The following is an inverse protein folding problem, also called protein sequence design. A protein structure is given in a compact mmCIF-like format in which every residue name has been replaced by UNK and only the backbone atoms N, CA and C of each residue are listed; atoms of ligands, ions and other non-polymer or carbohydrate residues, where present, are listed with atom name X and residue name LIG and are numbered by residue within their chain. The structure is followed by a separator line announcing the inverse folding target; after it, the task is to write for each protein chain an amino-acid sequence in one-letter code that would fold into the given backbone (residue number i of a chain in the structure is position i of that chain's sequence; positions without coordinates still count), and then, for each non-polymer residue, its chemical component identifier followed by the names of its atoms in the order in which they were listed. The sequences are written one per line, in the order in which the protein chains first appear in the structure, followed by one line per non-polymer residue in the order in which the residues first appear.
data_IF_236178402863
#
_entry.id   IF_236178402863
#
_cell.length_a   1.000
_cell.length_b   1.000
_cell.length_c   1.000
_cell.angle_alpha   90.00
_cell.angle_beta   90.00
_cell.angle_gamma   90.00
#
_symmetry.space_group_name_H-M   'P 1'
#
loop_
_entity.id
_entity.type
_entity.pdbx_description
1 polymer ?
#
# COMPACT_ATOMS: atom_id res chain seq x y z
N UNK A 1 -9.34 -13.99 -15.71
CA UNK A 1 -9.13 -13.79 -14.67
C UNK A 1 -8.77 -14.54 -13.62
N UNK A 2 -7.71 -15.29 -12.89
CA UNK A 2 -8.05 -16.53 -11.91
C UNK A 2 -8.81 -15.94 -10.78
N UNK A 3 -8.90 -16.65 -9.50
CA UNK A 3 -9.13 -16.12 -8.29
C UNK A 3 -8.06 -15.14 -7.56
N UNK A 4 -7.33 -16.00 -7.20
CA UNK A 4 -5.89 -14.99 -6.83
C UNK A 4 -6.01 -13.62 -7.37
N UNK A 5 -6.04 -13.37 -8.56
CA UNK A 5 -5.92 -12.10 -9.45
C UNK A 5 -7.00 -11.17 -9.22
N UNK A 6 -8.47 -11.98 -8.90
CA UNK A 6 -9.17 -11.20 -8.55
C UNK A 6 -9.63 -11.06 -6.90
N UNK A 7 -9.32 -11.79 -6.03
CA UNK A 7 -8.90 -11.26 -4.96
C UNK A 7 -7.83 -10.08 -4.68
N UNK A 8 -6.86 -10.21 -5.43
CA UNK A 8 -6.09 -9.22 -5.19
C UNK A 8 -6.48 -7.83 -5.35
N UNK A 9 -7.23 -7.47 -6.99
CA UNK A 9 -7.60 -6.50 -7.28
C UNK A 9 -8.78 -5.91 -6.06
N UNK A 10 -9.86 -6.60 -5.77
CA UNK A 10 -10.68 -6.50 -5.06
C UNK A 10 -10.18 -5.73 -3.44
N UNK A 11 -8.91 -6.26 -3.24
CA UNK A 11 -8.48 -5.54 -1.95
C UNK A 11 -7.36 -4.68 -2.15
N UNK A 12 -7.52 -4.70 -3.36
CA UNK A 12 -6.13 -2.96 -3.34
C UNK A 12 -7.14 -1.94 -3.91
N UNK A 13 -8.44 -2.30 -4.30
CA UNK A 13 -9.40 -1.53 -4.90
C UNK A 13 -10.06 -0.97 -3.37
N UNK A 14 -9.98 -2.08 -2.42
CA UNK A 14 -10.84 -1.44 -1.02
C UNK A 14 -9.77 -0.84 0.04
N UNK A 15 -7.99 -1.06 0.10
CA UNK A 15 -7.44 -0.88 0.12
C UNK A 15 -7.54 1.46 -0.32
N UNK A 16 -7.53 1.62 -1.41
CA UNK A 16 -7.48 2.77 -1.94
C UNK A 16 -8.42 3.68 -1.49
N UNK A 17 -9.82 3.41 -1.60
CA UNK A 17 -11.04 3.57 -1.21
C UNK A 17 -10.48 4.35 0.49
N UNK A 18 -9.91 3.24 1.71
CA UNK A 18 -9.91 2.92 2.74
C UNK A 18 -8.79 4.43 3.16
N UNK A 19 -7.63 4.49 2.17
CA UNK A 19 -6.55 5.82 2.25
C UNK A 19 -7.68 6.61 1.70
N UNK A 20 -8.04 7.07 0.47
CA UNK A 20 -8.82 7.95 0.57
C UNK A 20 -10.17 8.42 1.97
N UNK A 21 -10.73 7.51 2.48
CA UNK A 21 -11.90 7.85 3.57
C UNK A 21 -11.21 8.27 4.99
N UNK A 22 -9.63 7.68 5.15
CA UNK A 22 -8.87 8.29 6.20
C UNK A 22 -8.28 9.47 5.92
N UNK A 23 -7.77 10.27 4.45
CA UNK A 23 -7.26 11.14 4.75
C UNK A 23 -8.70 12.23 4.65
N UNK A 24 -9.78 12.06 4.21
CA UNK A 24 -11.05 12.80 4.24
C UNK A 24 -11.77 12.96 6.10
N UNK A 25 -11.50 11.72 6.27
CA UNK A 25 -12.09 11.47 7.98
C UNK A 25 -11.02 12.18 9.05
N UNK A 26 -9.66 12.10 9.06
CA UNK A 26 -9.12 12.44 9.79
C UNK A 26 -7.97 13.02 9.63
N UNK A 27 -8.43 14.49 10.46
CA UNK A 27 -6.79 15.49 9.67
C UNK A 27 -6.04 14.89 10.41
N UNK A 28 -5.10 13.97 11.28
CA UNK A 28 -4.15 13.56 11.40
C UNK A 28 -3.52 12.70 10.16
N UNK A 29 -4.44 12.03 9.65
CA UNK A 29 -4.30 11.02 8.65
C UNK A 29 -3.67 11.90 7.76
N UNK A 30 -4.71 12.86 7.18
CA UNK A 30 -3.67 14.19 6.12
C UNK A 30 -2.92 14.56 6.22
N UNK A 31 -2.28 15.35 7.38
CA UNK A 31 -1.05 15.50 7.56
C UNK A 31 -0.32 14.85 7.78
N UNK A 32 -0.54 13.37 7.80
CA UNK A 32 1.15 12.48 7.58
C UNK A 32 0.92 12.62 6.06
N UNK A 33 -0.23 12.42 5.18
CA UNK A 33 0.07 12.62 3.70
C UNK A 33 0.21 13.50 3.12
N UNK A 34 0.63 14.89 3.80
CA UNK A 34 1.42 16.14 3.11
C UNK A 34 2.91 15.76 4.07
N UNK A 35 3.56 15.18 4.55
CA UNK A 35 4.80 15.01 4.40
C UNK A 35 5.67 14.64 3.17
N UNK A 36 4.73 13.65 2.11
CA UNK A 36 5.58 13.47 1.00
C UNK A 36 5.04 13.18 -0.04
N UNK A 37 5.51 13.60 -0.84
CA UNK A 37 4.46 13.11 -2.56
C UNK A 37 5.44 12.40 -3.36
N UNK A 38 4.60 11.35 -3.80
CA UNK A 38 5.35 10.12 -4.82
C UNK A 38 3.94 9.47 -4.85
N UNK A 39 4.54 8.48 -6.22
CA UNK A 39 3.74 7.18 -6.84
C UNK A 39 4.12 6.41 -5.86
N UNK A 40 3.14 5.36 -5.58
CA UNK A 40 3.70 3.70 -5.08
C UNK A 40 2.62 3.10 -5.48
N UNK A 41 3.31 1.45 -5.90
CA UNK A 41 2.03 0.53 -6.66
C UNK A 41 2.19 -0.47 -5.77
N UNK A 42 1.46 -1.56 -6.02
CA UNK A 42 1.23 -3.00 -5.62
C UNK A 42 1.02 -3.66 -7.00
N UNK A 43 1.56 -4.59 -7.34
CA UNK A 43 2.00 -5.12 -8.71
C UNK A 43 2.12 -7.13 -7.88
N UNK A 44 1.66 -7.76 -8.96
CA UNK A 44 1.59 -9.06 -9.24
C UNK A 44 2.59 -9.36 -9.96
N UNK A 45 3.90 -9.64 -10.01
CA UNK A 45 4.61 -10.17 -11.43
C UNK A 45 4.00 -11.10 -12.26
N UNK A 46 3.24 -11.99 -12.09
CA UNK A 46 2.80 -13.01 -12.71
C UNK A 46 2.18 -13.10 -13.64
N UNK A 47 1.61 -11.87 -13.31
CA UNK A 47 -0.24 -11.46 -14.24
C UNK A 47 -0.34 -10.30 -14.43
N UNK A 48 0.84 -9.34 -14.30
CA UNK A 48 0.82 -7.93 -14.74
C UNK A 48 -0.46 -6.99 -14.09
N UNK A 49 -0.62 -7.38 -12.95
CA UNK A 49 -1.50 -6.87 -12.35
C UNK A 49 -1.39 -5.82 -10.83
N UNK A 50 -2.02 -4.98 -11.23
CA UNK A 50 -1.61 -3.56 -10.01
C UNK A 50 -2.08 -2.43 -10.15
N UNK A 51 -2.00 -2.14 -8.92
CA UNK A 51 -2.71 -0.22 -8.21
C UNK A 51 -2.06 0.35 -8.14
N UNK A 52 -1.91 1.39 -8.85
CA UNK A 52 -0.98 2.88 -8.05
C UNK A 52 -2.02 3.37 -7.05
N UNK A 53 -0.64 4.21 -6.39
CA UNK A 53 -1.42 5.21 -5.21
C UNK A 53 -0.62 6.27 -5.60
N UNK A 54 -1.54 7.42 -6.09
CA UNK A 54 -0.28 9.03 -5.48
C UNK A 54 -1.02 9.57 -5.05
N UNK A 55 -0.02 9.58 -3.91
CA UNK A 55 0.23 11.01 -3.18
C UNK A 55 0.53 12.31 -3.50
N UNK A 56 -0.21 13.32 -3.25
CA UNK A 56 0.43 14.83 -3.65
C UNK A 56 -0.82 15.82 -2.83
N UNK A 57 0.08 16.78 -2.20
CA UNK A 57 -0.21 17.27 -0.99
C UNK A 57 -1.49 17.02 -0.19
N UNK A 58 -1.38 15.85 0.49
CA UNK A 58 -2.17 14.74 1.08
C UNK A 58 -3.69 14.72 0.39
N UNK A 59 -3.41 14.74 -0.91
CA UNK A 59 -4.50 13.71 -1.60
C UNK A 59 -4.16 12.71 -1.84
N UNK A 60 -4.83 11.45 -2.23
CA UNK A 60 -4.74 10.10 -2.87
C UNK A 60 -5.36 10.17 -3.69
N UNK A 61 -4.82 9.74 -4.98
CA UNK A 61 -5.48 9.19 -6.07
C UNK A 61 -5.03 7.94 -6.33
N UNK A 62 -6.11 7.09 -7.36
CA UNK A 62 -5.63 5.32 -7.36
C UNK A 62 -6.22 5.25 -8.76
N UNK A 63 -5.43 4.25 -9.90
CA UNK A 63 -5.82 3.32 -10.57
C UNK A 63 -5.21 2.27 -10.89
N UNK A 64 -6.07 1.33 -11.66
CA UNK A 64 -5.62 0.19 -11.79
C UNK A 64 -4.21 -0.08 -13.15
N UNK A 65 -3.90 -0.78 -12.87
CA UNK A 65 -2.72 -1.38 -13.72
C UNK A 65 -1.28 -0.52 -13.16
N UNK A 66 -0.18 -1.08 -14.00
CA UNK A 66 1.23 -1.13 -13.57
C UNK A 66 1.89 0.07 -14.57
N UNK A 67 2.43 0.98 -13.48
CA UNK A 67 3.05 2.15 -13.72
C UNK A 67 4.73 2.09 -14.22
N UNK A 68 5.20 2.29 -15.32
CA UNK A 68 6.84 2.13 -15.49
C UNK A 68 7.51 2.76 -14.65
N UNK A 69 7.03 4.11 -13.63
CA UNK A 69 7.97 5.49 -13.65
C UNK A 69 6.97 6.06 -11.69
N UNK A 70 6.80 3.69 -11.34
CA UNK A 70 6.35 5.02 -9.88
C UNK A 70 7.43 4.86 -8.89
N UNK A 71 7.56 5.86 -7.85
CA UNK A 71 8.92 5.97 -7.20
C UNK A 71 9.06 4.65 -6.18
N UNK A 72 7.66 4.24 -5.88
CA UNK A 72 7.93 2.91 -4.83
C UNK A 72 7.43 2.21 -5.13
N UNK A 73 7.84 0.76 -5.39
CA UNK A 73 7.52 -1.07 -6.45
C UNK A 73 6.95 -1.87 -5.27
N UNK A 74 6.11 -2.23 -4.96
CA UNK A 74 5.91 -3.14 -3.90
C UNK A 74 5.64 -4.69 -4.82
N UNK A 75 6.42 -5.66 -5.13
CA UNK A 75 5.94 -6.50 -6.31
C UNK A 75 6.30 -7.71 -5.56
N UNK A 76 4.81 -8.47 -5.58
CA UNK A 76 4.63 -9.71 -4.82
C UNK A 76 4.72 -10.98 -5.85
N UNK A 77 5.19 -11.97 -5.41
CA UNK A 77 5.69 -13.42 -6.50
C UNK A 77 4.39 -13.27 -7.49
N UNK A 78 3.32 -13.71 -6.75
CA UNK A 78 2.18 -14.04 -7.17
C UNK A 78 0.84 -13.24 -6.75
N UNK A 79 -0.43 -12.80 -7.21
CA UNK A 79 -1.70 -12.81 -6.89
C UNK A 79 -2.47 -13.39 -5.64
N UNK A 80 -1.83 -14.37 -5.84
CA UNK A 80 -2.78 -15.03 -4.43
C UNK A 80 -1.61 -14.46 -3.22
N UNK A 81 -0.56 -14.39 -2.87
CA UNK A 81 0.38 -14.05 -2.08
C UNK A 81 0.51 -12.54 -1.95
N UNK A 82 -0.16 -11.52 -3.01
CA UNK A 82 -0.91 -10.48 -2.45
C UNK A 82 -1.78 -10.24 -1.70
N UNK A 83 -2.22 -11.26 -2.27
CA UNK A 83 -3.97 -10.90 -1.83
C UNK A 83 -3.63 -11.61 0.16
N UNK A 84 -3.01 -12.84 -0.01
CA UNK A 84 -2.99 -13.26 1.44
C UNK A 84 -2.14 -12.07 2.46
N UNK A 85 -1.28 -11.94 1.81
CA UNK A 85 -0.12 -10.25 2.63
C UNK A 85 -1.07 -8.90 2.71
N UNK A 86 -1.86 -8.78 1.95
CA UNK A 86 -2.23 -7.67 1.88
C UNK A 86 -4.10 -7.58 2.85
N UNK A 87 -4.54 -8.91 2.81
CA UNK A 87 -6.08 -8.90 3.13
C UNK A 87 -5.56 -8.56 4.55
N UNK A 88 -6.66 -7.40 5.36
CA UNK A 88 -6.92 -6.88 6.48
C UNK A 88 -7.03 -7.50 7.67
N UNK A 89 -6.47 -7.97 8.95
CA UNK A 89 -5.39 -6.81 9.27
C UNK A 89 -4.08 -7.46 8.13
N UNK A 90 -3.47 -5.66 7.88
CA UNK A 90 -1.78 -6.59 7.35
C UNK A 90 -0.79 -6.64 8.44
N UNK A 91 -0.47 -7.79 8.44
CA UNK A 91 0.74 -7.86 9.17
C UNK A 91 2.01 -8.04 8.61
N UNK A 92 2.56 -6.93 9.52
CA UNK A 92 4.06 -6.54 8.85
C UNK A 92 5.07 -7.32 9.27
N UNK A 93 4.68 -8.00 10.15
CA UNK A 93 6.23 -9.08 10.50
C UNK A 93 5.76 -10.48 9.00
N UNK A 94 4.70 -10.52 8.63
CA UNK A 94 4.41 -11.36 7.29
C UNK A 94 5.27 -10.51 6.05
N UNK A 95 5.10 -9.61 6.19
CA UNK A 95 5.66 -8.86 4.71
C UNK A 95 6.76 -8.87 4.86
N UNK A 96 7.87 -8.91 6.33
CA UNK A 96 9.43 -9.18 6.28
C UNK A 96 9.72 -10.26 5.85
N UNK A 97 9.06 -11.58 6.27
CA UNK A 97 9.26 -12.89 6.21
C UNK A 97 9.17 -12.91 4.75
N UNK A 98 8.23 -12.43 4.10
CA UNK A 98 7.94 -13.23 2.58
C UNK A 98 9.05 -11.64 1.71
N UNK A 99 9.83 -10.32 2.28
CA UNK A 99 10.86 -9.97 1.60
C UNK A 99 11.90 -10.97 1.66
N UNK A 100 12.49 -11.59 2.64
CA UNK A 100 13.25 -12.13 2.93
C UNK A 100 13.72 -13.81 2.07
N UNK A 101 12.52 -14.25 1.90
CA UNK A 101 12.07 -15.07 1.18
C UNK A 101 11.71 -15.36 -0.58
N UNK A 102 12.16 -13.43 -1.08
CA UNK A 102 11.99 -12.87 -2.46
C UNK A 102 10.55 -13.37 -3.02
N UNK A 103 9.40 -13.37 -2.11
CA UNK A 103 8.18 -13.71 -2.65
C UNK A 103 7.76 -12.16 -2.95
N UNK A 104 8.04 -11.12 -2.19
CA UNK A 104 8.08 -9.63 -2.30
C UNK A 104 9.37 -8.97 -2.32
N UNK A 105 9.41 -8.45 -3.29
CA UNK A 105 10.17 -7.03 -3.47
C UNK A 105 10.04 -5.80 -3.48
N UNK A 106 10.84 -4.61 -3.45
CA UNK A 106 10.44 -3.56 -2.96
C UNK A 106 11.34 -2.60 -3.68
N UNK A 107 11.08 -2.41 -4.47
CA UNK A 107 12.11 -0.99 -5.61
C UNK A 107 11.78 0.57 -5.30
N UNK A 108 12.75 1.21 -5.14
CA UNK A 108 12.88 2.43 -4.59
C UNK A 108 13.39 2.89 -3.38
N UNK A 109 13.49 3.92 -3.64
CA UNK A 109 14.64 4.52 -2.08
C UNK A 109 13.77 3.96 -1.18
N UNK A 110 14.75 3.79 -0.19
CA UNK A 110 14.27 3.01 1.41
C UNK A 110 13.81 4.14 2.19
N UNK A 111 14.11 5.06 2.15
CA UNK A 111 13.18 5.87 3.30
C UNK A 111 12.09 6.15 2.71
N UNK A 112 11.95 6.46 1.41
CA UNK A 112 10.15 6.76 0.65
C UNK A 112 9.51 5.28 1.08
N UNK A 113 10.12 4.19 0.33
CA UNK A 113 9.33 2.86 0.46
C UNK A 113 8.89 2.84 1.96
N UNK A 114 9.44 2.82 3.22
CA UNK A 114 9.29 2.55 4.28
C UNK A 114 8.14 3.69 4.88
N UNK A 115 8.05 5.08 4.16
CA UNK A 115 7.04 6.01 4.61
C UNK A 115 5.81 5.41 3.89
N UNK A 116 5.83 4.62 2.85
CA UNK A 116 4.80 4.46 1.87
C UNK A 116 4.13 3.20 2.77
N UNK A 117 5.00 2.34 2.87
CA UNK A 117 4.59 1.41 4.01
C UNK A 117 3.46 1.48 4.87
N UNK A 118 4.51 2.03 6.20
CA UNK A 118 3.91 2.92 6.96
C UNK A 118 2.64 3.30 6.95
N UNK A 119 2.34 4.28 5.75
CA UNK A 119 1.11 4.67 5.49
C UNK A 119 0.28 3.74 4.94
N UNK A 120 0.33 3.48 4.72
CA UNK A 120 -0.54 2.49 3.89
C UNK A 120 -1.06 1.48 5.10
N UNK A 121 -0.17 0.65 6.08
CA UNK A 121 -0.30 0.23 7.62
C UNK A 121 -1.17 0.86 8.81
N UNK A 122 -0.79 2.49 8.33
CA UNK A 122 -1.37 3.49 9.46
C UNK A 122 -3.06 3.49 8.73
N UNK A 123 -3.55 3.65 7.81
CA UNK A 123 -4.85 3.22 7.04
C UNK A 123 -5.68 2.45 7.83
N UNK A 124 -5.45 1.20 8.41
CA UNK A 124 -5.46 0.19 9.12
C UNK A 124 -5.91 0.05 10.34
N UNK A 125 -5.27 1.24 11.09
CA UNK A 125 -5.18 1.23 12.44
C UNK A 125 -6.10 2.13 13.45
N UNK A 126 -6.32 2.58 14.74
CA UNK A 126 -7.09 3.05 14.80
C UNK A 126 -6.28 4.62 16.06
N UNK A 127 -5.00 3.86 15.88
CA UNK A 127 -4.54 4.80 16.42
C UNK A 127 -4.56 6.49 16.61
N UNK A 128 -4.38 6.74 15.40
CA UNK A 128 -4.80 8.20 14.94
C UNK A 128 -5.72 8.32 15.08
N UNK A 129 -6.68 7.99 14.99
CA UNK A 129 -8.13 8.43 15.79
C UNK A 129 -8.68 9.04 16.44
N UNK A 130 -7.48 8.73 17.36
CA UNK A 130 -7.71 9.24 19.14
C UNK A 130 -6.45 10.60 19.40
N UNK A 131 -5.99 10.78 18.14
CA UNK A 131 -4.67 11.22 18.00
C UNK A 131 -3.22 11.13 19.12
N UNK A 132 -3.19 9.67 18.72
CA UNK A 132 -1.82 9.00 19.14
C UNK A 132 -0.95 8.69 18.46
N UNK A 133 0.32 9.17 18.46
CA UNK A 133 1.35 8.84 17.96
C UNK A 133 1.44 7.46 17.24
N UNK A 134 1.76 6.98 15.89
CA UNK A 134 1.98 5.91 15.80
C UNK A 134 3.56 5.18 16.23
N UNK A 135 3.63 3.99 16.70
CA UNK A 135 4.43 3.46 16.52
C UNK A 135 5.69 3.24 15.75
N UNK A 136 6.69 3.90 15.82
CA UNK A 136 7.93 3.79 14.40
C UNK A 136 8.23 2.02 14.25
#
# INVERSE_FOLDING_TARGET
MNLGALKLSIILFGLSLLLKFQAWRHPAYRERLKEKNLTGQFIARDEEIGRWFKIQDGRVTSGSGVLKNADVTVAFKNAALGAGLLAPPINWLDQINAQKEFQLTVQGDDGLANWFAQTVMMSQTAHWKFGLAMPD
#
